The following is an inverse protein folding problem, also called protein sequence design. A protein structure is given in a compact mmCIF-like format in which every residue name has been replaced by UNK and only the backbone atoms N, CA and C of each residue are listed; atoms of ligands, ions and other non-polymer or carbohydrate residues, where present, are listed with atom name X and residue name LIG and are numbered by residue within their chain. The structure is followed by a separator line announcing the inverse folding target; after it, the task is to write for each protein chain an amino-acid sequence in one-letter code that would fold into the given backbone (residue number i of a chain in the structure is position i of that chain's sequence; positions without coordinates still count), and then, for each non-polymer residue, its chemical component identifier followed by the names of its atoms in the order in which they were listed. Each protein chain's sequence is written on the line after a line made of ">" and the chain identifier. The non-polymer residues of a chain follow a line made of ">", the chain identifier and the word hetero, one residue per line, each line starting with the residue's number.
data_IF_815223601513
#
_entry.id   IF_815223601513
#
_cell.length_a   1.000
_cell.length_b   1.000
_cell.length_c   1.000
_cell.angle_alpha   90.00
_cell.angle_beta   90.00
_cell.angle_gamma   90.00
#
_symmetry.space_group_name_H-M   'P 1'
#
loop_
_entity.id
_entity.type
_entity.pdbx_description
1 polymer ?
#
# COMPACT_ATOMS: atom_id res chain seq x y z
N UNK A 1 2.79 3.13 28.82
CA UNK A 1 2.48 2.36 27.62
C UNK A 1 0.83 3.19 27.40
N UNK A 2 0.03 3.27 28.32
CA UNK A 2 -1.34 3.83 28.34
C UNK A 2 -1.65 5.27 27.51
N UNK A 3 -0.62 6.26 27.75
CA UNK A 3 -0.44 7.55 27.65
C UNK A 3 0.00 7.73 25.93
N UNK A 4 0.76 6.75 25.86
CA UNK A 4 1.15 7.16 24.45
C UNK A 4 -0.14 6.00 23.19
N UNK A 5 -0.60 5.18 23.90
CA UNK A 5 -2.03 4.92 22.99
C UNK A 5 -2.61 5.58 22.81
N UNK A 6 -2.94 6.31 24.13
CA UNK A 6 -3.85 7.28 23.85
C UNK A 6 -3.38 8.76 22.99
N UNK A 7 -2.19 9.30 22.60
CA UNK A 7 -1.54 10.19 22.51
C UNK A 7 -1.46 9.64 20.68
N UNK A 8 -1.40 8.34 20.23
CA UNK A 8 -1.44 7.45 18.99
C UNK A 8 -2.83 7.85 18.50
N UNK A 9 -3.67 7.07 19.22
CA UNK A 9 -5.54 7.09 18.89
C UNK A 9 -6.19 8.73 18.81
N UNK A 10 -5.61 9.47 19.71
CA UNK A 10 -5.94 10.77 19.39
C UNK A 10 -5.61 11.44 17.75
N UNK A 11 -4.26 11.24 17.90
CA UNK A 11 -3.72 11.90 16.40
C UNK A 11 -4.36 10.92 15.11
N UNK A 12 -4.44 9.83 15.45
CA UNK A 12 -5.48 9.22 14.59
C UNK A 12 -6.72 9.85 14.11
N UNK A 13 -7.59 9.64 14.98
CA UNK A 13 -8.77 10.64 15.07
C UNK A 13 -9.13 11.67 14.45
N UNK A 14 -8.13 12.98 15.05
CA UNK A 14 -7.27 13.93 14.42
C UNK A 14 -6.83 14.47 12.99
N UNK A 15 -6.22 13.55 12.10
CA UNK A 15 -6.06 13.03 11.21
C UNK A 15 -7.52 12.72 10.00
N UNK A 16 -8.48 12.47 10.73
CA UNK A 16 -9.73 12.29 9.72
C UNK A 16 -10.13 11.15 8.67
N UNK A 17 -9.28 10.23 9.21
CA UNK A 17 -9.58 9.26 8.21
C UNK A 17 -10.91 9.35 7.17
N UNK A 18 -12.34 9.43 7.57
CA UNK A 18 -13.53 9.34 6.64
C UNK A 18 -13.74 10.99 5.93
N UNK A 19 -12.86 11.67 6.36
CA UNK A 19 -12.25 12.90 5.33
C UNK A 19 -11.15 12.52 4.27
N UNK A 20 -10.41 12.26 4.79
CA UNK A 20 -9.35 11.37 3.47
C UNK A 20 -9.58 10.85 3.03
N UNK A 21 -10.08 9.95 3.16
CA UNK A 21 -10.82 8.49 2.29
C UNK A 21 -11.61 8.91 1.04
N UNK A 22 -12.34 10.02 1.51
CA UNK A 22 -13.15 10.95 -0.04
C UNK A 22 -12.05 11.63 -0.52
N UNK A 23 -11.33 11.94 -0.33
CA UNK A 23 -9.97 12.71 -1.30
C UNK A 23 -9.35 11.71 -2.04
N UNK A 24 -9.29 10.47 -1.21
CA UNK A 24 -8.19 9.36 -1.89
C UNK A 24 -8.89 8.53 -2.78
N UNK A 25 -10.26 8.33 -2.47
CA UNK A 25 -11.26 7.67 -3.22
C UNK A 25 -11.62 8.77 -4.83
N UNK A 26 -11.37 10.11 -4.79
CA UNK A 26 -11.36 11.18 -5.81
C UNK A 26 -10.40 10.93 -6.68
N UNK A 27 -9.02 10.99 -5.98
CA UNK A 27 -7.59 10.82 -6.55
C UNK A 27 -8.19 9.44 -7.46
N UNK A 28 -8.12 8.12 -6.54
CA UNK A 28 -8.18 6.77 -7.93
C UNK A 28 -9.93 7.09 -9.00
N UNK A 29 -10.46 7.55 -8.45
CA UNK A 29 -11.69 7.81 -9.51
C UNK A 29 -11.21 8.76 -11.12
N UNK A 30 -10.43 10.12 -10.52
CA UNK A 30 -10.16 10.39 -11.96
C UNK A 30 -9.25 9.08 -12.93
N UNK A 31 -8.96 8.14 -12.37
CA UNK A 31 -7.58 7.41 -13.25
C UNK A 31 -8.61 6.08 -13.35
N UNK A 32 -9.63 5.03 -12.67
CA UNK A 32 -10.36 4.27 -12.79
C UNK A 32 -9.27 3.39 -12.63
N UNK A 33 -8.07 2.71 -12.00
CA UNK A 33 -7.31 1.68 -12.26
C UNK A 33 -8.12 0.73 -12.70
N UNK A 34 -7.38 -0.46 -12.71
CA UNK A 34 -7.87 -1.91 -13.04
C UNK A 34 -7.28 -2.81 -11.94
N UNK A 35 -6.37 -2.37 -10.64
CA UNK A 35 -5.90 -2.73 -9.67
C UNK A 35 -5.56 -1.73 -8.84
N UNK A 36 -5.89 -1.92 -7.48
CA UNK A 36 -5.19 -0.32 -6.29
C UNK A 36 -4.15 -1.60 -5.75
N UNK A 37 -2.97 -1.25 -5.10
CA UNK A 37 -2.25 -1.81 -4.23
C UNK A 37 -2.22 -0.43 -2.88
N UNK A 38 -2.74 -1.51 -1.73
CA UNK A 38 -2.92 -0.57 -0.75
C UNK A 38 -2.01 -1.00 0.14
N UNK A 39 -1.20 -0.08 1.27
CA UNK A 39 -0.43 -0.47 2.54
C UNK A 39 -1.07 0.54 3.41
N UNK A 40 -0.51 -0.47 5.09
CA UNK A 40 -1.44 0.33 5.54
C UNK A 40 -2.95 0.73 5.67
N UNK A 41 -3.47 -0.47 5.15
CA UNK A 41 -5.13 -0.60 5.21
C UNK A 41 -5.67 -0.57 6.73
N UNK A 42 -5.45 -0.29 7.37
CA UNK A 42 -5.57 -0.49 9.35
C UNK A 42 -6.85 -0.79 9.03
N UNK A 43 -7.19 -1.80 9.95
CA UNK A 43 -8.59 -1.49 11.14
C UNK A 43 -8.17 -1.20 12.43
N UNK A 44 -8.73 -0.12 12.96
CA UNK A 44 -9.15 0.22 13.88
C UNK A 44 -10.14 0.07 14.74
N UNK A 45 -9.99 -0.35 16.23
CA UNK A 45 -11.72 -0.52 16.90
C UNK A 45 -10.94 -0.07 18.07
N UNK A 46 -11.98 1.01 18.52
CA UNK A 46 -11.91 1.65 20.17
C UNK A 46 -13.24 0.50 20.98
N UNK A 47 -12.79 -0.39 21.78
CA UNK A 47 -13.43 -1.01 22.40
C UNK A 47 -13.73 0.06 23.77
N UNK A 48 -15.30 0.11 24.17
CA UNK A 48 -14.85 0.96 25.27
C UNK A 48 -16.22 -0.22 26.08
N UNK A 49 -15.52 -0.55 27.30
CA UNK A 49 -16.47 -1.24 27.99
C UNK A 49 -18.01 -0.88 28.36
N UNK A 50 -18.62 -2.07 28.41
CA UNK A 50 -20.01 -1.28 28.60
C UNK A 50 -20.60 -1.17 27.50
N UNK A 51 -20.08 -0.38 26.56
CA UNK A 51 -21.09 0.73 25.60
C UNK A 51 -20.56 0.05 24.28
N UNK A 52 -20.12 -0.11 23.77
CA UNK A 52 -19.63 -0.84 22.23
C UNK A 52 -18.07 -0.64 21.83
N UNK A 53 -18.22 -1.52 20.31
CA UNK A 53 -16.99 -1.08 19.55
C UNK A 53 -16.92 0.40 18.50
N UNK A 54 -16.01 1.07 18.42
CA UNK A 54 -16.25 2.21 17.54
C UNK A 54 -15.33 1.25 16.07
N UNK A 55 -15.48 1.01 15.26
CA UNK A 55 -14.33 0.44 14.64
C UNK A 55 -14.57 1.56 13.16
N UNK A 56 -12.81 1.40 13.07
CA UNK A 56 -12.55 2.48 11.35
C UNK A 56 -11.98 1.11 10.47
N UNK A 57 -12.39 0.94 9.02
CA UNK A 57 -11.69 0.03 8.56
C UNK A 57 -11.63 1.18 7.24
N UNK A 58 -10.22 1.01 7.10
CA UNK A 58 -9.93 1.62 5.26
C UNK A 58 -10.53 1.79 4.72
N UNK A 59 -10.11 0.18 4.25
CA UNK A 59 -10.54 -1.06 2.93
C UNK A 59 -12.29 -0.64 2.75
N UNK A 60 -13.11 -0.72 3.75
CA UNK A 60 -14.47 -0.69 3.63
C UNK A 60 -14.94 0.98 3.55
N UNK A 61 -14.07 1.88 4.30
CA UNK A 61 -14.44 2.96 3.74
C UNK A 61 -14.11 3.46 2.55
N UNK A 62 -12.92 2.74 2.47
CA UNK A 62 -12.35 3.43 0.56
C UNK A 62 -13.26 2.69 -0.50
N UNK A 63 -13.55 1.56 -0.51
CA UNK A 63 -14.98 1.15 -1.48
C UNK A 63 -15.63 1.46 -1.34
N UNK A 64 -16.49 1.79 -0.11
CA UNK A 64 -18.28 2.93 0.45
C UNK A 64 -17.95 4.06 -0.85
N UNK A 65 -16.70 4.70 -0.80
CA UNK A 65 -16.48 6.06 -1.33
C UNK A 65 -16.35 5.99 -2.73
N UNK A 66 -15.72 4.62 -3.24
CA UNK A 66 -15.58 4.70 -4.70
C UNK A 66 -16.64 4.21 -5.50
N UNK A 67 -17.66 3.31 -4.24
CA UNK A 67 -19.11 3.15 -4.83
C UNK A 67 -20.31 4.09 -4.89
N UNK A 68 -19.69 5.16 -4.71
CA UNK A 68 -20.38 6.51 -3.91
C UNK A 68 -20.04 7.27 -5.73
N UNK A 69 -19.14 7.34 -6.08
CA UNK A 69 -18.47 7.91 -7.73
C UNK A 69 -18.47 6.31 -8.71
N UNK A 70 -19.43 5.81 -8.70
CA UNK A 70 -19.44 4.39 -9.60
C UNK A 70 -18.74 3.65 -9.77
N UNK A 71 -17.48 3.34 -9.27
CA UNK A 71 -16.81 2.70 -9.16
C UNK A 71 -16.72 1.14 -7.92
N UNK A 72 -17.32 0.17 -8.55
CA UNK A 72 -17.27 -0.61 -8.15
C UNK A 72 -15.58 -1.84 -8.01
N UNK A 73 -15.57 -1.56 -6.76
CA UNK A 73 -14.06 -2.96 -6.27
C UNK A 73 -14.32 -3.78 -5.48
N UNK A 74 -13.95 -4.95 -5.71
CA UNK A 74 -13.46 -6.17 -4.66
C UNK A 74 -11.92 -6.62 -3.89
N UNK A 75 -12.35 -6.82 -3.15
CA UNK A 75 -10.94 -7.84 -2.75
C UNK A 75 -10.29 -8.48 -3.63
N UNK A 76 -8.85 -8.17 -4.14
CA UNK A 76 -8.55 -9.68 -5.06
C UNK A 76 -7.62 -10.65 -3.58
N UNK A 77 -6.69 -9.77 -2.73
CA UNK A 77 -6.22 -10.25 -2.03
C UNK A 77 -5.94 -9.03 -0.42
N UNK A 78 -5.62 -9.65 0.58
CA UNK A 78 -5.48 -8.58 2.02
C UNK A 78 -4.66 -10.03 2.56
N UNK A 79 -3.60 -9.18 3.13
CA UNK A 79 -2.65 -10.37 3.63
C UNK A 79 -2.65 -9.14 5.12
N UNK A 80 -3.34 -9.78 6.25
CA UNK A 80 -3.25 -9.26 7.66
C UNK A 80 -1.68 -9.53 8.37
N UNK A 81 -1.07 -8.12 9.29
CA UNK A 81 0.11 -8.18 9.57
C UNK A 81 0.29 -7.87 10.68
N UNK A 82 0.95 -6.74 11.39
CA UNK A 82 0.82 -6.14 12.75
C UNK A 82 -0.56 -6.06 13.76
N UNK A 83 -0.86 -7.21 14.65
CA UNK A 83 -2.13 -6.99 15.82
C UNK A 83 -1.65 -7.18 16.83
N UNK A 84 -2.37 -5.64 17.47
CA UNK A 84 -2.10 -5.53 18.83
C UNK A 84 -3.14 -4.88 19.49
N UNK A 85 -3.58 -4.71 20.79
CA UNK A 85 -4.44 -4.50 21.00
C UNK A 85 -3.84 -3.54 22.49
N UNK A 86 -4.11 -2.29 22.85
CA UNK A 86 -3.49 -2.20 24.10
C UNK A 86 -4.30 -1.30 24.74
N UNK A 87 -4.37 -0.91 26.58
CA UNK A 87 -5.69 -0.33 26.79
C UNK A 87 -4.70 1.59 26.55
N UNK A 88 -5.82 2.35 26.65
CA UNK A 88 -5.65 3.80 26.62
C UNK A 88 -5.96 4.53 28.37
N UNK A 89 -5.67 5.70 28.34
CA UNK A 89 -5.51 6.27 29.68
C UNK A 89 -7.04 6.07 30.24
N UNK A 90 -8.31 5.95 29.58
CA UNK A 90 -9.79 5.64 29.83
C UNK A 90 -10.11 4.48 30.34
N UNK A 91 -9.15 3.22 29.89
CA UNK A 91 -9.22 2.11 30.37
C UNK A 91 -10.06 1.23 28.80
N UNK A 92 -10.55 2.10 28.03
CA UNK A 92 -10.68 1.30 26.66
C UNK A 92 -9.40 0.17 26.34
N UNK A 93 -9.70 -0.11 25.19
CA UNK A 93 -9.21 -1.17 24.57
C UNK A 93 -9.17 -0.74 22.72
N UNK A 94 -7.86 -0.06 22.64
CA UNK A 94 -7.77 0.31 21.10
C UNK A 94 -6.80 -1.08 20.46
N UNK A 95 -7.77 -1.76 19.78
CA UNK A 95 -6.86 -2.41 18.51
C UNK A 95 -7.17 -1.95 17.81
N UNK A 96 -6.07 -2.54 16.69
CA UNK A 96 -4.97 -2.16 15.88
C UNK A 96 -4.68 -3.45 15.08
N UNK A 97 -5.04 -3.24 13.51
CA UNK A 97 -4.81 -4.48 12.99
C UNK A 97 -4.27 -3.32 11.46
N UNK A 98 -3.14 -3.61 11.25
CA UNK A 98 -1.98 -3.00 9.88
C UNK A 98 -2.27 -4.67 8.84
N UNK A 99 -2.74 -3.88 7.44
CA UNK A 99 -3.44 -4.71 6.50
C UNK A 99 -2.46 -4.64 5.33
N UNK A 100 -2.10 -5.44 4.34
CA UNK A 100 -1.87 -5.01 3.05
C UNK A 100 -2.96 -5.57 1.88
N UNK A 101 -3.63 -5.17 0.92
CA UNK A 101 -4.66 -5.25 0.21
C UNK A 101 -3.98 -5.12 -1.53
N UNK A 102 -4.73 -6.04 -2.39
CA UNK A 102 -5.14 -5.12 -3.63
C UNK A 102 -6.45 -5.10 -4.17
N UNK A 103 -6.71 -4.32 -4.03
CA UNK A 103 -8.19 -4.27 -5.12
C UNK A 103 -8.33 -4.20 -6.29
N UNK A 104 -9.24 -5.09 -6.99
CA UNK A 104 -9.41 -5.54 -8.17
C UNK A 104 -11.04 -4.80 -8.85
N UNK A 105 -11.31 -3.80 -9.80
CA UNK A 105 -12.46 -3.61 -10.56
C UNK A 105 -13.46 -4.52 -10.40
N UNK A 106 -14.27 -4.77 -10.01
CA UNK A 106 -15.37 -5.36 -10.09
C UNK A 106 -16.17 -5.70 -11.33
N UNK A 107 -16.06 -4.58 -12.26
CA UNK A 107 -17.17 -4.75 -13.78
C UNK A 107 -16.00 -4.65 -14.59
N UNK A 108 -15.32 -5.34 -14.44
CA UNK A 108 -14.16 -5.77 -15.55
C UNK A 108 -14.59 -7.28 -16.18
N UNK A 109 -13.18 -7.41 -16.96
CA UNK A 109 -12.98 -9.08 -17.60
C UNK A 109 -12.05 -10.13 -16.82
N UNK A 110 -11.15 -9.40 -15.94
CA UNK A 110 -10.52 -9.75 -14.78
C UNK A 110 -10.63 -10.99 -14.01
N UNK A 111 -10.01 -12.21 -14.11
CA UNK A 111 -10.29 -13.11 -13.76
C UNK A 111 -9.16 -13.67 -12.67
N UNK A 112 -9.46 -13.43 -11.20
CA UNK A 112 -8.26 -14.34 -10.35
C UNK A 112 -8.39 -15.64 -10.84
N UNK A 113 -6.80 -16.36 -10.82
CA UNK A 113 -6.56 -17.47 -10.91
C UNK A 113 -6.25 -18.49 -9.79
N UNK A 114 -5.21 -17.73 -8.65
CA UNK A 114 -4.60 -17.91 -7.67
C UNK A 114 -4.65 -16.68 -6.86
N UNK A 115 -4.18 -16.95 -5.80
CA UNK A 115 -4.26 -15.90 -5.02
C UNK A 115 -3.09 -16.40 -3.55
N UNK A 116 -2.08 -15.78 -3.28
CA UNK A 116 -1.43 -16.53 -1.94
C UNK A 116 -0.88 -15.34 -1.31
N UNK A 117 -0.79 -15.40 0.16
CA UNK A 117 -0.81 -14.33 1.39
C UNK A 117 0.22 -14.44 2.15
N UNK A 118 1.02 -14.10 2.58
CA UNK A 118 2.06 -14.43 3.32
C UNK A 118 2.77 -13.04 4.64
N UNK A 119 3.00 -13.17 5.75
CA UNK A 119 3.88 -12.20 6.43
C UNK A 119 5.37 -12.62 5.91
N UNK A 120 6.48 -11.85 6.29
CA UNK A 120 7.65 -12.60 6.17
C UNK A 120 8.55 -13.49 6.82
N UNK A 121 9.61 -14.03 6.37
CA UNK A 121 9.94 -15.11 7.67
C UNK A 121 11.18 -14.37 8.45
N UNK A 122 12.05 -12.94 8.22
CA UNK A 122 12.24 -12.33 8.81
C UNK A 122 11.68 -10.76 8.86
N UNK A 123 11.04 -10.67 10.37
CA UNK A 123 11.01 -9.03 10.75
C UNK A 123 11.40 -8.60 11.90
N UNK A 124 11.08 -6.91 11.68
CA UNK A 124 11.55 -6.36 13.05
C UNK A 124 11.07 -6.62 14.65
N UNK A 125 12.16 -7.41 15.41
CA UNK A 125 11.60 -7.56 17.11
C UNK A 125 12.15 -6.11 17.38
N UNK A 126 11.16 -5.64 18.35
CA UNK A 126 11.18 -4.08 19.42
C UNK A 126 11.14 -4.74 21.44
N UNK A 127 11.79 -4.35 21.77
CA UNK A 127 11.24 -4.24 22.81
C UNK A 127 10.49 -2.99 23.41
N UNK A 128 9.09 -3.97 23.69
CA UNK A 128 8.08 -3.33 24.31
C UNK A 128 7.77 -3.41 25.86
N UNK A 129 8.03 -2.56 26.37
CA UNK A 129 7.36 -2.69 27.90
C UNK A 129 7.90 -3.88 28.53
N UNK A 130 9.82 -4.17 28.65
CA UNK A 130 10.24 -5.32 28.19
C UNK A 130 9.78 -6.44 27.73
N UNK A 131 8.56 -6.69 26.66
CA UNK A 131 8.60 -7.75 26.16
C UNK A 131 8.93 -7.72 24.41
N UNK A 132 9.58 -8.39 24.03
CA UNK A 132 9.58 -8.73 22.11
C UNK A 132 8.35 -8.73 22.00
N UNK A 133 8.18 -7.46 20.75
CA UNK A 133 6.63 -7.43 19.66
C UNK A 133 7.70 -7.62 18.57
N UNK A 134 7.34 -8.47 17.97
CA UNK A 134 7.62 -8.77 16.77
C UNK A 134 6.89 -8.04 15.18
N UNK A 135 7.55 -7.27 14.46
CA UNK A 135 6.58 -5.67 13.86
C UNK A 135 6.26 -6.75 12.61
N UNK A 136 5.33 -7.65 12.27
CA UNK A 136 4.85 -8.91 11.24
C UNK A 136 4.60 -7.17 10.32
N UNK A 137 5.32 -7.68 8.47
CA UNK A 137 4.92 -7.07 7.57
C UNK A 137 4.32 -8.60 6.54
N UNK A 138 4.46 -8.30 5.53
CA UNK A 138 4.15 -9.08 4.23
C UNK A 138 3.92 -9.09 2.93
N UNK A 139 3.43 -9.89 2.05
CA UNK A 139 2.75 -9.30 0.87
C UNK A 139 1.97 -10.50 0.40
N UNK A 140 1.21 -10.02 -0.46
CA UNK A 140 -0.18 -10.57 -1.30
C UNK A 140 0.38 -10.67 -2.55
N UNK A 141 0.17 -11.82 -3.48
CA UNK A 141 0.25 -12.17 -4.94
C UNK A 141 -0.93 -12.52 -5.47
N UNK A 142 -1.34 -12.16 -6.73
CA UNK A 142 -2.27 -12.93 -7.54
C UNK A 142 -1.68 -12.92 -8.89
N UNK A 143 -2.35 -14.30 -9.23
CA UNK A 143 -2.13 -14.21 -10.50
C UNK A 143 -3.82 -14.13 -11.39
N UNK A 144 -3.65 -12.93 -12.21
CA UNK A 144 -4.67 -12.49 -13.19
C UNK A 144 -5.01 -12.84 -14.21
N UNK A 145 -6.23 -12.80 -14.79
CA UNK A 145 -6.26 -13.31 -16.55
C UNK A 145 -7.39 -12.54 -17.05
N UNK A 146 -6.63 -11.95 -18.32
CA UNK A 146 -7.72 -11.04 -18.86
C UNK A 146 -7.61 -11.27 -20.30
N UNK A 147 -8.35 -11.54 -21.04
CA UNK A 147 -8.64 -12.45 -22.13
C UNK A 147 -7.75 -13.79 -22.53
N UNK A 148 -6.92 -13.89 -23.21
CA UNK A 148 -5.57 -15.20 -23.35
C UNK A 148 -4.68 -14.93 -22.18
N UNK A 149 -4.41 -13.60 -21.84
CA UNK A 149 -2.63 -12.70 -20.67
C UNK A 149 -3.32 -13.51 -19.08
N UNK A 150 -2.03 -14.02 -18.85
CA UNK A 150 -1.66 -14.59 -17.39
C UNK A 150 -1.09 -13.66 -17.26
N UNK A 151 -1.10 -12.55 -16.13
CA UNK A 151 0.10 -11.81 -15.05
C UNK A 151 0.04 -12.32 -13.87
N UNK A 152 1.34 -11.85 -12.97
CA UNK A 152 1.70 -11.89 -11.78
C UNK A 152 1.80 -10.44 -11.02
N UNK A 153 0.17 -10.44 -10.03
CA UNK A 153 0.28 -8.59 -9.52
C UNK A 153 1.03 -9.14 -7.72
N UNK A 154 2.08 -8.29 -7.50
CA UNK A 154 2.30 -8.45 -6.33
C UNK A 154 2.12 -7.26 -5.58
N UNK A 155 1.84 -7.03 -4.30
CA UNK A 155 1.61 -6.09 -3.52
C UNK A 155 2.49 -6.48 -2.29
N UNK A 156 2.98 -5.45 -1.31
CA UNK A 156 4.05 -5.28 -0.36
C UNK A 156 4.20 -3.77 0.69
N UNK A 157 4.79 -3.57 1.74
CA UNK A 157 4.98 -3.03 2.90
C UNK A 157 6.40 -3.46 3.41
N UNK A 158 7.65 -2.88 2.70
CA UNK A 158 8.85 -3.35 3.24
C UNK A 158 9.38 -2.39 4.44
N UNK A 159 9.91 -2.78 5.36
CA UNK A 159 10.79 -2.75 7.05
C UNK A 159 11.25 -1.01 7.10
N UNK A 160 10.61 -0.25 7.14
CA UNK A 160 11.70 1.38 6.98
C UNK A 160 12.83 1.23 7.97
N UNK A 161 12.65 0.36 9.18
CA UNK A 161 13.60 0.92 10.22
C UNK A 161 14.90 0.50 10.25
N UNK A 162 15.14 -0.86 9.78
CA UNK A 162 16.75 -1.66 9.96
C UNK A 162 16.39 -2.39 8.30
N UNK A 163 17.44 -1.86 7.59
CA UNK A 163 17.80 -1.99 6.45
C UNK A 163 18.22 -3.86 6.10
N UNK A 164 18.86 -4.42 6.94
CA UNK A 164 18.96 -5.74 7.16
C UNK A 164 17.71 -6.72 6.79
N UNK A 165 16.91 -6.40 8.14
CA UNK A 165 15.63 -6.79 7.57
C UNK A 165 14.72 -6.56 6.62
N UNK A 166 15.15 -5.16 6.07
CA UNK A 166 14.19 -4.75 4.24
C UNK A 166 14.42 -5.71 3.36
N UNK A 167 16.36 -5.76 3.67
CA UNK A 167 16.65 -6.44 2.28
C UNK A 167 16.25 -8.16 2.40
N UNK A 168 16.44 -8.25 3.43
CA UNK A 168 15.94 -10.35 3.76
C UNK A 168 14.17 -10.22 3.05
N UNK A 169 13.55 -9.24 3.81
CA UNK A 169 11.98 -9.28 2.80
C UNK A 169 12.06 -8.55 1.45
N UNK A 170 12.62 -7.98 0.73
CA UNK A 170 12.79 -7.82 -0.61
C UNK A 170 12.78 -9.26 -1.23
N UNK A 171 14.56 -9.83 -0.42
CA UNK A 171 14.91 -10.82 -1.16
C UNK A 171 13.71 -12.51 -1.37
N UNK A 172 12.90 -12.49 -0.11
CA UNK A 172 11.83 -13.15 -0.24
C UNK A 172 10.92 -13.60 -1.46
N UNK A 173 10.41 -11.89 -1.89
CA UNK A 173 9.85 -11.52 -2.95
C UNK A 173 10.69 -11.93 -4.13
N UNK A 174 11.83 -11.73 -3.88
CA UNK A 174 12.47 -11.99 -5.17
C UNK A 174 12.57 -13.39 -5.29
N UNK A 175 12.45 -14.20 -4.61
CA UNK A 175 12.78 -15.63 -4.76
C UNK A 175 11.56 -16.53 -4.68
N UNK A 176 10.29 -16.09 -4.40
CA UNK A 176 9.48 -16.66 -4.29
C UNK A 176 8.17 -16.20 -5.09
N UNK A 177 7.20 -15.67 -4.98
CA UNK A 177 5.95 -14.98 -6.02
C UNK A 177 6.54 -14.26 -7.08
N UNK A 178 7.46 -13.23 -6.86
CA UNK A 178 8.15 -12.78 -8.30
C UNK A 178 9.21 -13.67 -9.13
N UNK A 179 9.62 -14.88 -8.25
CA UNK A 179 10.52 -15.90 -9.25
C UNK A 179 9.35 -16.61 -10.24
N UNK A 180 8.72 -15.86 -11.64
CA UNK A 180 8.21 -16.49 -12.83
C UNK A 180 8.60 -16.11 -13.92
N UNK A 181 8.02 -16.79 -14.95
CA UNK A 181 8.65 -16.13 -15.84
C UNK A 181 7.32 -15.31 -16.80
N UNK A 182 5.96 -15.57 -15.68
CA UNK A 182 5.06 -14.79 -16.12
C UNK A 182 5.50 -13.28 -16.36
N UNK A 183 4.49 -12.20 -17.01
CA UNK A 183 4.86 -10.97 -16.76
C UNK A 183 4.05 -10.40 -15.66
N UNK A 184 4.98 -9.77 -15.25
CA UNK A 184 5.36 -9.39 -13.19
C UNK A 184 5.09 -7.95 -13.33
N UNK A 185 4.11 -7.34 -12.10
CA UNK A 185 3.79 -6.10 -11.77
C UNK A 185 4.30 -6.39 -10.00
N UNK A 186 5.13 -5.32 -9.25
CA UNK A 186 5.46 -5.87 -7.85
C UNK A 186 5.14 -3.96 -7.71
N UNK A 187 4.02 -4.20 -6.81
CA UNK A 187 3.90 -2.82 -6.00
C UNK A 187 3.68 -2.30 -5.00
N UNK A 188 4.30 -1.31 -4.20
CA UNK A 188 3.94 -1.00 -2.76
C UNK A 188 5.23 -0.03 -1.77
N UNK A 189 4.73 0.60 -0.87
CA UNK A 189 6.04 0.83 -0.40
C UNK A 189 7.22 -0.15 -0.35
N UNK A 190 8.37 0.73 -0.71
CA UNK A 190 9.83 -0.69 -0.17
C UNK A 190 10.05 -0.16 0.60
N UNK A 191 9.89 0.89 1.27
CA UNK A 191 10.97 2.08 2.28
C UNK A 191 12.47 2.18 1.64
N UNK A 192 12.79 2.44 0.49
CA UNK A 192 14.11 2.12 -0.01
C UNK A 192 13.97 3.45 -1.53
N UNK A 193 14.77 4.13 -0.87
CA UNK A 193 15.56 5.58 -1.93
C UNK A 193 15.68 4.62 -2.96
N UNK A 194 15.92 5.59 -4.41
CA UNK A 194 16.47 5.36 -5.54
C UNK A 194 17.84 4.78 -5.28
N UNK A 195 18.69 3.85 -6.14
CA UNK A 195 19.86 3.15 -5.57
C UNK A 195 20.36 2.98 -4.47
N UNK A 196 19.15 2.64 -2.95
CA UNK A 196 19.80 1.84 -2.37
C UNK A 196 20.18 0.96 -2.48
N UNK A 197 20.82 0.01 -1.32
CA UNK A 197 20.65 -1.58 -1.29
C UNK A 197 19.70 -2.51 -1.78
N UNK A 198 18.67 -2.01 -0.93
CA UNK A 198 17.39 -2.95 -1.29
C UNK A 198 16.87 -2.77 -2.84
N UNK A 199 16.81 -1.02 -3.00
CA UNK A 199 16.29 -1.14 -4.61
C UNK A 199 16.97 -1.91 -5.79
N UNK A 200 18.15 -1.46 -5.33
CA UNK A 200 18.85 -2.33 -6.30
C UNK A 200 18.94 -4.34 -6.17
N UNK A 201 18.36 -4.50 -5.38
CA UNK A 201 17.77 -6.42 -4.87
C UNK A 201 16.53 -5.83 -6.23
N UNK A 202 16.11 -5.63 -6.18
CA UNK A 202 14.79 -5.48 -7.00
C UNK A 202 15.74 -5.29 -8.76
N UNK A 203 16.20 -4.24 -8.95
CA UNK A 203 16.53 -3.73 -10.26
C UNK A 203 18.03 -4.95 -10.77
N UNK A 204 18.38 -5.32 -9.87
CA UNK A 204 19.77 -6.44 -10.20
C UNK A 204 18.88 -7.86 -10.53
N UNK A 205 17.70 -8.17 -9.67
CA UNK A 205 16.82 -9.11 -10.31
C UNK A 205 16.21 -8.54 -11.70
N UNK A 206 16.18 -8.41 -12.41
CA UNK A 206 15.58 -7.88 -14.04
C UNK A 206 14.38 -6.63 -13.64
N UNK A 207 14.18 -6.38 -12.60
CA UNK A 207 12.48 -5.56 -12.72
C UNK A 207 13.13 -3.99 -13.03
N UNK A 208 11.84 -3.17 -13.52
CA UNK A 208 12.36 -2.02 -14.16
C UNK A 208 11.22 -1.46 -13.96
N UNK A 209 12.08 -0.08 -12.89
CA UNK A 209 11.18 1.10 -12.42
C UNK A 209 10.61 1.81 -13.20
N UNK A 210 9.42 1.51 -13.31
CA UNK A 210 8.39 2.43 -13.86
C UNK A 210 8.66 3.83 -14.33
N UNK A 211 9.14 4.41 -12.97
CA UNK A 211 9.25 6.05 -12.91
C UNK A 211 10.14 6.06 -13.92
N UNK A 212 11.63 5.89 -14.26
CA UNK A 212 12.35 6.30 -14.56
C UNK A 212 12.12 6.22 -16.48
N UNK A 213 11.32 5.48 -16.71
CA UNK A 213 10.89 5.33 -18.08
C UNK A 213 9.99 6.31 -18.52
N UNK A 214 8.22 6.24 -17.76
CA UNK A 214 7.62 7.82 -18.16
C UNK A 214 6.93 8.25 -16.92
N UNK A 215 7.93 8.95 -15.24
CA UNK A 215 7.44 9.61 -14.80
C UNK A 215 8.14 10.90 -15.25
N UNK A 216 7.91 11.85 -14.33
CA UNK A 216 8.09 13.05 -14.47
C UNK A 216 8.53 14.03 -13.75
N UNK A 217 9.79 14.26 -13.49
CA UNK A 217 10.22 14.79 -12.32
C UNK A 217 11.15 13.59 -11.42
N UNK A 218 11.28 13.77 -10.24
CA UNK A 218 11.73 13.21 -9.32
C UNK A 218 10.89 12.28 -8.37
N UNK A 219 10.08 12.44 -8.57
CA UNK A 219 8.68 11.53 -8.43
C UNK A 219 8.70 11.32 -7.12
N UNK A 220 9.05 12.66 -5.79
CA UNK A 220 8.79 12.06 -4.28
C UNK A 220 7.27 11.29 -4.17
N UNK A 221 7.41 10.41 -3.20
CA UNK A 221 5.97 9.62 -3.10
C UNK A 221 5.78 10.50 -1.17
N UNK A 222 6.77 10.41 -0.20
CA UNK A 222 7.09 10.50 0.96
C UNK A 222 8.07 11.66 1.44
N UNK A 223 7.71 11.98 2.33
CA UNK A 223 6.47 11.95 3.55
C UNK A 223 5.84 13.57 3.90
N UNK A 224 4.34 13.70 4.04
CA UNK A 224 3.54 14.77 4.80
C UNK A 224 4.17 14.70 6.24
N UNK A 225 4.00 15.76 6.88
CA UNK A 225 3.85 15.65 8.38
C UNK A 225 2.99 14.42 9.03
N UNK A 226 3.23 13.74 10.15
CA UNK A 226 2.49 13.11 10.67
C UNK A 226 0.52 13.65 11.29
N UNK A 227 0.67 14.69 11.40
CA UNK A 227 -0.63 15.29 11.38
C UNK A 227 -1.47 15.36 10.06
N UNK A 228 -0.53 15.55 9.05
CA UNK A 228 -1.14 15.60 7.35
C UNK A 228 -1.61 17.57 7.18
N UNK A 229 -1.29 18.57 8.39
CA UNK A 229 -1.42 19.70 8.19
C UNK A 229 -0.63 21.41 7.81
N UNK A 230 0.65 20.72 7.11
CA UNK A 230 1.66 21.01 6.51
C UNK A 230 1.34 22.13 5.23
N UNK A 231 0.99 23.24 5.63
CA UNK A 231 0.01 24.09 4.41
C UNK A 231 0.56 23.96 2.99
N UNK A 232 2.16 23.71 2.84
CA UNK A 232 2.76 22.72 1.55
C UNK A 232 3.49 21.48 1.30
N UNK A 233 3.33 20.69 0.71
CA UNK A 233 3.77 19.36 -0.06
C UNK A 233 5.64 19.56 0.94
N UNK A 234 5.45 18.42 1.79
CA UNK A 234 6.90 17.54 2.12
C UNK A 234 7.27 17.01 1.85
N UNK A 235 7.26 16.03 0.80
CA UNK A 235 7.31 15.13 -0.38
C UNK A 235 8.61 15.71 -0.74
N UNK A 236 9.07 14.51 -0.16
CA UNK A 236 10.81 14.55 -0.37
C UNK A 236 12.36 13.65 -0.78
N UNK A 237 10.87 12.15 -0.98
CA UNK A 237 11.77 10.82 -1.11
C UNK A 237 10.62 10.23 -2.02
N UNK A 238 11.60 9.21 -2.51
CA UNK A 238 11.10 7.99 -3.71
C UNK A 238 10.95 6.98 -2.96
N UNK A 239 10.29 6.25 -2.34
CA UNK A 239 9.85 5.28 -1.44
C UNK A 239 8.53 4.36 -2.19
N UNK A 240 7.62 4.38 -2.67
CA UNK A 240 6.57 3.86 -3.32
C UNK A 240 7.25 3.56 -5.00
N UNK A 241 7.12 2.03 -5.31
CA UNK A 241 7.30 1.41 -6.39
C UNK A 241 6.70 0.79 -7.17
N UNK A 242 6.17 1.10 -9.00
CA UNK A 242 6.07 0.19 -9.27
C UNK A 242 6.64 -0.49 -10.01
N UNK A 243 7.14 -1.90 -9.74
CA UNK A 243 8.53 -2.63 -10.86
C UNK A 243 7.50 -2.93 -11.65
N UNK A 244 8.54 -3.56 -12.80
CA UNK A 244 7.81 -4.10 -13.93
C UNK A 244 8.93 -5.77 -14.54
N UNK A 245 8.37 -6.53 -15.27
CA UNK A 245 9.40 -7.10 -16.10
C UNK A 245 8.41 -8.18 -16.75
N UNK A 246 9.59 -9.06 -17.79
CA UNK A 246 8.52 -9.60 -18.70
C UNK A 246 7.56 -9.17 -19.50
N UNK A 247 7.78 -8.55 -20.37
CA UNK A 247 6.86 -7.88 -21.34
C UNK A 247 6.01 -7.08 -21.66
N UNK A 248 6.07 -6.27 -19.95
CA UNK A 248 5.11 -4.74 -20.05
C UNK A 248 5.90 -3.76 -20.72
N UNK A 249 5.16 -2.86 -21.31
CA UNK A 249 5.53 -1.54 -21.71
C UNK A 249 4.49 -0.37 -21.02
N UNK A 250 5.36 0.33 -19.61
CA UNK A 250 5.05 1.38 -19.40
C UNK A 250 4.35 2.38 -20.11
N UNK A 251 3.11 3.40 -20.28
CA UNK A 251 2.53 4.30 -21.30
C UNK A 251 2.50 5.82 -20.53
N UNK A 252 2.21 5.80 -19.13
CA UNK A 252 2.37 7.08 -18.48
C UNK A 252 2.34 6.73 -16.82
N UNK A 253 3.46 7.83 -15.91
CA UNK A 253 3.01 7.58 -14.65
C UNK A 253 2.85 8.89 -14.08
N UNK A 254 2.08 9.19 -12.73
CA UNK A 254 2.34 10.32 -12.12
C UNK A 254 1.64 10.02 -10.64
N UNK A 255 1.75 11.11 -9.96
CA UNK A 255 1.80 11.12 -8.47
C UNK A 255 0.12 11.53 -8.49
N UNK A 256 -0.58 11.25 -7.17
CA UNK A 256 -2.24 11.36 -6.83
C UNK A 256 -1.75 11.85 -5.32
N UNK A 257 -2.72 12.94 -5.25
CA UNK A 257 -2.69 13.04 -4.00
C UNK A 257 -1.60 13.83 -3.62
N UNK A 258 -1.02 15.11 -4.29
CA UNK A 258 0.73 15.01 -4.22
C UNK A 258 0.82 16.77 -4.26
N UNK A 259 -0.78 17.24 -4.76
CA UNK A 259 -1.36 18.27 -5.26
C UNK A 259 -2.01 19.67 -4.21
N UNK A 260 -1.53 20.90 -4.23
CA UNK A 260 -2.73 21.54 -3.49
C UNK A 260 -3.99 21.60 -3.51
N UNK A 261 -4.65 21.52 -4.95
CA UNK A 261 -5.91 20.76 -4.74
C UNK A 261 -6.04 19.62 -4.36
N UNK A 262 -5.58 18.56 -4.23
CA UNK A 262 -5.70 17.68 -3.51
C UNK A 262 -6.07 16.99 -2.01
N UNK A 263 -5.85 18.05 -1.48
CA UNK A 263 -6.14 18.66 0.30
C UNK A 263 -7.29 18.65 0.80
N UNK A 264 -7.83 18.06 1.88
CA UNK A 264 -9.37 18.23 1.82
C UNK A 264 -9.76 19.56 1.79
N UNK A 265 -11.19 19.79 2.74
CA UNK A 265 -11.75 21.24 2.32
C UNK A 265 -11.39 21.48 4.39
N UNK A 266 -10.72 20.23 5.33
CA UNK A 266 -10.46 21.26 6.33
C UNK A 266 -8.78 21.20 6.14
N UNK A 267 -7.75 21.04 4.95
CA UNK A 267 -6.56 21.24 4.65
C UNK A 267 -6.19 20.23 4.73
N UNK A 268 -6.25 19.09 5.23
CA UNK A 268 -5.38 17.86 5.54
C UNK A 268 -4.77 17.16 4.67
N UNK A 269 -3.77 16.77 4.06
CA UNK A 269 -3.37 15.45 2.73
C UNK A 269 -3.84 14.76 2.61
N UNK A 270 -4.03 13.88 1.45
CA UNK A 270 -4.84 12.61 1.78
C UNK A 270 -4.37 11.54 2.39
N UNK A 271 -3.36 11.53 2.33
CA UNK A 271 -2.39 10.43 3.07
C UNK A 271 -0.93 11.36 3.00
N UNK A 272 0.14 10.77 4.29
CA UNK A 272 1.70 11.10 4.68
C UNK A 272 2.57 10.78 2.91
N UNK A 273 1.71 10.04 2.46
CA UNK A 273 2.28 9.19 1.13
C UNK A 273 1.15 9.90 -0.47
N UNK A 274 2.16 10.32 -1.31
CA UNK A 274 1.02 10.58 -2.67
C UNK A 274 1.01 8.83 -3.53
N UNK A 275 0.63 8.66 -3.79
CA UNK A 275 -0.26 7.63 -4.16
C UNK A 275 0.48 7.49 -5.55
N UNK A 276 1.15 6.31 -6.02
CA UNK A 276 1.95 6.27 -7.64
C UNK A 276 0.38 5.41 -8.57
N UNK A 277 0.30 6.23 -9.84
CA UNK A 277 -0.35 5.67 -11.18
C UNK A 277 0.27 5.52 -11.86
N UNK A 278 0.04 4.57 -12.76
CA UNK A 278 0.66 4.07 -13.80
C UNK A 278 -0.81 3.33 -14.98
N UNK A 279 -0.48 3.48 -16.06
CA UNK A 279 -0.85 2.57 -17.42
C UNK A 279 0.11 1.96 -17.64
N UNK A 280 0.10 0.48 -17.71
CA UNK A 280 0.42 -0.13 -18.41
C UNK A 280 0.02 -1.13 -19.50
N UNK A 281 0.46 -1.67 -20.53
CA UNK A 281 0.25 -2.39 -21.90
C UNK A 281 1.12 -3.83 -21.69
N UNK A 282 0.50 -4.77 -21.81
CA UNK A 282 1.34 -6.22 -21.97
C UNK A 282 1.35 -7.08 -23.23
N UNK A 283 2.32 -7.09 -23.98
CA UNK A 283 2.37 -7.23 -24.96
C UNK A 283 2.35 -8.50 -25.52
N UNK A 284 0.98 -8.50 -26.79
CA UNK A 284 0.86 -9.86 -27.22
C UNK A 284 2.12 -10.58 -28.25
N UNK A 285 2.84 -11.68 -27.24
CA UNK A 285 3.53 -12.85 -28.35
C UNK A 285 3.01 -13.25 -29.19
N UNK A 286 2.75 -12.83 -30.26
CA UNK A 286 2.00 -13.64 -31.36
C UNK A 286 3.16 -14.96 -32.11
N UNK A 287 3.07 -15.32 -31.20
CA UNK A 287 3.91 -16.61 -31.97
C UNK A 287 2.89 -17.70 -31.89
N UNK A 288 2.23 -17.92 -33.26
CA UNK A 288 2.16 -18.93 -33.73
C UNK A 288 3.12 -19.43 -34.78
N UNK A 289 3.47 -20.86 -34.13
CA UNK A 289 4.19 -21.29 -35.15
C UNK A 289 3.85 -23.00 -34.90
#
# INVERSE_FOLDING_TARGET
>A
MPQRVTEVFQQFLATDITTRVKAIAKGIAKEKPDFIGLQEAELLQLIIPTFGIVTFDFIELLIGELEKLGLKYKIGAKNDNLSVGLPDLNGNLVQYLDRDAILIRKDSEWKILSKQEANFQTNLTLPVGGQAITVLRGWSSLEVRKGGKVFKLINTHLEPNDEAVRNAQATEILLGPANTQLPVIISGDMNAVPNSTTYNLFVNAGLNDLWNFVGIGLGFTGHQAPNLLNSVSLLNERVDYIYYKNGWNPLSAHLIGNSQSDRTKTGLWPSDHAGLFSRLSLKYNHDDH
#
